data_IF_552090038826
#
_entry.id   IF_552090038826
#
_cell.length_a   1.000
_cell.length_b   1.000
_cell.length_c   1.000
_cell.angle_alpha   90.00
_cell.angle_beta   90.00
_cell.angle_gamma   90.00
#
_symmetry.space_group_name_H-M   'P 1'
#
loop_
_entity.id
_entity.type
_entity.pdbx_description
1 polymer ?
#
# COMPACT_ATOMS: atom_id res chain seq x y z
N UNK A 1 -69.50 22.13 28.38
CA UNK A 1 -69.60 22.35 29.52
C UNK A 1 -68.04 22.04 30.47
N UNK A 2 -67.73 22.81 30.84
CA UNK A 2 -67.03 23.33 32.47
C UNK A 2 -66.09 22.41 32.76
N UNK A 3 -65.30 23.19 33.09
CA UNK A 3 -64.92 24.15 33.61
C UNK A 3 -63.56 23.50 34.53
N UNK A 4 -62.21 23.51 35.04
CA UNK A 4 -61.24 24.79 35.51
C UNK A 4 -60.39 24.59 35.67
N UNK A 5 -59.55 25.06 35.91
CA UNK A 5 -57.69 25.10 36.32
C UNK A 5 -58.50 25.63 37.63
N UNK A 6 -57.53 25.56 39.11
CA UNK A 6 -56.06 26.52 39.00
C UNK A 6 -54.61 25.38 39.40
N UNK A 7 -53.68 26.01 39.76
CA UNK A 7 -52.91 27.07 39.80
C UNK A 7 -52.08 26.92 40.54
N UNK A 8 -50.69 27.66 41.23
CA UNK A 8 -49.85 27.67 42.04
C UNK A 8 -49.50 26.57 42.84
N UNK A 9 -47.63 26.97 42.92
CA UNK A 9 -47.12 27.73 43.92
C UNK A 9 -45.11 26.71 43.64
N UNK A 10 -44.58 27.83 42.81
CA UNK A 10 -42.76 27.74 42.84
C UNK A 10 -42.40 27.63 44.54
N UNK A 11 -41.70 26.85 44.96
CA UNK A 11 -40.63 26.54 46.06
C UNK A 11 -39.73 26.26 44.96
N UNK A 12 -38.71 27.43 45.12
CA UNK A 12 -37.00 27.45 45.09
C UNK A 12 -36.33 26.55 46.24
N UNK A 13 -35.52 25.53 45.97
CA UNK A 13 -34.11 25.33 47.03
C UNK A 13 -33.51 24.52 46.22
N UNK A 14 -31.90 25.44 46.22
CA UNK A 14 -30.68 25.58 45.92
C UNK A 14 -29.93 24.27 46.95
N UNK A 15 -29.79 23.61 46.03
CA UNK A 15 -28.88 22.25 46.98
C UNK A 15 -27.63 22.13 46.13
N UNK A 16 -26.29 22.88 46.81
CA UNK A 16 -25.00 22.42 45.88
C UNK A 16 -25.07 21.23 46.60
N UNK A 17 -24.00 20.14 45.72
CA UNK A 17 -23.64 18.73 46.17
C UNK A 17 -22.61 18.91 44.68
N UNK A 18 -21.83 19.40 45.31
CA UNK A 18 -20.11 19.40 44.87
C UNK A 18 -19.90 17.33 43.79
N UNK A 19 -19.19 17.69 43.40
CA UNK A 19 -18.39 16.78 42.92
C UNK A 19 -18.64 14.65 42.66
N UNK A 20 -18.50 14.97 41.30
CA UNK A 20 -17.11 13.91 40.68
C UNK A 20 -17.78 14.13 39.23
N UNK A 21 -16.77 14.93 38.36
CA UNK A 21 -16.51 14.71 37.05
C UNK A 21 -15.60 13.84 37.43
N UNK A 22 -15.42 12.40 37.20
CA UNK A 22 -14.51 11.28 36.15
C UNK A 22 -14.69 11.65 34.99
N UNK A 23 -13.91 12.38 34.37
CA UNK A 23 -13.76 12.27 33.11
C UNK A 23 -12.94 11.11 31.96
N UNK A 24 -14.26 10.53 31.83
CA UNK A 24 -13.81 9.10 30.49
C UNK A 24 -13.68 10.24 29.39
N UNK A 25 -12.19 10.92 29.31
CA UNK A 25 -11.84 11.10 28.38
C UNK A 25 -11.21 10.23 27.39
N UNK A 26 -12.46 9.72 26.04
CA UNK A 26 -12.40 8.81 24.81
C UNK A 26 -10.51 9.13 24.67
N UNK A 27 -10.14 7.58 24.57
CA UNK A 27 -8.68 7.87 23.76
C UNK A 27 -9.04 7.76 22.36
N UNK A 28 -9.14 8.58 21.78
CA UNK A 28 -9.65 8.89 20.27
C UNK A 28 -8.67 10.28 20.06
N UNK A 29 -7.37 9.98 20.17
CA UNK A 29 -6.66 11.12 19.58
C UNK A 29 -5.12 10.86 19.84
N UNK A 30 -4.64 9.82 19.02
CA UNK A 30 -3.14 9.88 19.04
C UNK A 30 -2.69 9.09 17.66
N UNK A 31 -3.83 8.58 16.47
CA UNK A 31 -3.36 8.59 15.23
C UNK A 31 -2.50 10.17 15.08
N UNK A 32 -1.27 10.24 15.59
CA UNK A 32 -0.34 11.56 14.97
C UNK A 32 0.06 10.98 13.77
N UNK A 33 -0.66 11.48 12.20
CA UNK A 33 0.27 11.40 11.29
C UNK A 33 1.43 11.96 11.13
N UNK A 34 2.41 11.55 11.37
CA UNK A 34 3.43 11.51 11.31
C UNK A 34 3.32 12.20 10.21
N UNK A 35 4.19 13.44 9.77
CA UNK A 35 4.58 14.63 9.16
C UNK A 35 6.63 14.60 8.88
N UNK A 36 6.93 14.13 7.86
CA UNK A 36 8.33 14.16 7.69
C UNK A 36 8.81 15.21 6.29
N UNK A 37 9.89 15.74 6.25
CA UNK A 37 10.24 16.43 5.64
C UNK A 37 11.53 15.18 5.10
N UNK A 38 10.84 14.83 3.70
CA UNK A 38 12.10 14.05 2.75
C UNK A 38 12.48 15.43 2.07
N UNK A 39 14.03 14.92 1.27
CA UNK A 39 14.91 15.66 0.47
C UNK A 39 14.67 14.74 -0.64
N UNK A 40 13.95 15.26 -1.47
CA UNK A 40 13.86 14.50 -3.04
C UNK A 40 15.20 14.56 -3.37
N UNK A 41 15.63 13.10 -3.65
CA UNK A 41 16.89 12.52 -4.13
C UNK A 41 16.69 12.07 -5.77
N UNK A 42 17.73 12.94 -5.97
CA UNK A 42 17.94 12.38 -7.93
C UNK A 42 18.78 11.55 -7.81
N UNK A 43 19.25 10.89 -6.54
CA UNK A 43 20.81 10.45 -6.68
C UNK A 43 20.01 9.29 -6.10
N UNK A 44 20.82 7.82 -6.30
CA UNK A 44 20.87 6.36 -5.54
C UNK A 44 22.12 6.56 -4.63
N UNK A 45 21.31 7.28 -2.97
CA UNK A 45 22.12 7.61 -2.13
C UNK A 45 21.75 6.19 -0.96
N UNK A 46 20.72 5.78 -1.41
CA UNK A 46 20.86 4.52 -0.57
C UNK A 46 21.43 3.60 0.08
N UNK A 47 21.54 3.48 1.43
CA UNK A 47 22.00 2.96 2.33
C UNK A 47 21.91 1.65 2.86
N UNK A 48 21.52 0.16 2.75
CA UNK A 48 20.81 -0.63 3.07
C UNK A 48 20.88 -0.83 5.04
N UNK A 49 22.17 0.07 5.32
CA UNK A 49 22.78 -0.52 7.24
C UNK A 49 23.67 -1.32 6.89
N UNK A 50 24.61 -1.49 8.01
CA UNK A 50 25.69 -2.26 8.12
C UNK A 50 25.56 -3.98 8.17
N UNK A 51 24.62 -3.96 9.12
CA UNK A 51 23.82 -5.48 9.09
C UNK A 51 23.58 -5.81 8.29
N UNK A 52 22.75 -5.31 6.80
CA UNK A 52 22.47 -6.40 5.84
C UNK A 52 23.46 -6.02 4.77
N UNK A 53 23.06 -7.77 3.72
CA UNK A 53 23.85 -7.70 2.76
C UNK A 53 22.38 -7.84 1.20
N UNK A 54 22.81 -7.41 0.42
CA UNK A 54 22.08 -7.65 -0.89
C UNK A 54 21.95 -8.78 -1.03
N UNK A 55 20.97 -9.93 -1.65
CA UNK A 55 20.44 -11.12 -2.08
C UNK A 55 20.15 -11.08 -3.63
N UNK A 56 19.19 -10.35 -3.60
CA UNK A 56 19.13 -10.12 -5.29
C UNK A 56 18.37 -8.64 -5.71
N UNK A 57 18.43 -7.92 -6.57
CA UNK A 57 18.18 -7.20 -6.95
C UNK A 57 17.40 -6.86 -8.49
N UNK A 58 16.78 -5.99 -9.07
CA UNK A 58 16.31 -5.64 -10.25
C UNK A 58 16.65 -4.16 -10.59
N UNK A 59 17.46 -3.39 -11.23
CA UNK A 59 18.52 -2.20 -11.50
C UNK A 59 17.67 -1.86 -12.18
N UNK A 60 17.00 -2.80 -13.72
CA UNK A 60 16.16 -2.15 -14.46
C UNK A 60 17.33 -1.31 -15.63
N UNK A 61 18.04 -1.69 -15.60
CA UNK A 61 19.26 -0.98 -16.52
C UNK A 61 19.37 -1.58 -18.02
N UNK A 62 18.54 -2.82 -18.13
CA UNK A 62 18.40 -3.70 -19.85
C UNK A 62 17.70 -3.05 -20.37
N UNK A 63 17.48 -3.14 -21.77
CA UNK A 63 16.58 -2.51 -22.29
C UNK A 63 15.20 -3.40 -22.97
N UNK A 64 14.57 -4.47 -21.75
CA UNK A 64 13.49 -4.66 -21.81
C UNK A 64 13.33 -5.52 -19.96
N UNK A 65 12.31 -5.65 -19.75
CA UNK A 65 12.19 -6.11 -18.87
C UNK A 65 12.12 -7.88 -18.78
N UNK A 66 13.17 -8.56 -17.88
CA UNK A 66 13.47 -9.34 -17.30
C UNK A 66 12.56 -10.48 -17.30
N UNK A 67 11.99 -11.48 -17.96
CA UNK A 67 10.99 -12.40 -17.87
C UNK A 67 11.50 -13.26 -17.06
N UNK A 68 12.83 -13.41 -16.50
CA UNK A 68 13.31 -14.30 -16.23
C UNK A 68 12.65 -14.21 -14.34
N UNK A 69 12.47 -13.15 -13.87
CA UNK A 69 12.11 -11.90 -12.88
C UNK A 69 10.83 -12.00 -12.73
N UNK A 70 10.11 -11.45 -13.69
CA UNK A 70 9.19 -10.82 -13.65
C UNK A 70 7.82 -11.70 -14.97
N UNK A 71 6.77 -11.95 -14.10
CA UNK A 71 5.57 -12.65 -14.91
C UNK A 71 4.50 -11.41 -14.83
N UNK A 72 3.69 -11.03 -16.13
CA UNK A 72 2.62 -10.26 -16.11
C UNK A 72 1.13 -10.92 -16.10
N UNK A 73 0.76 -10.12 -15.03
CA UNK A 73 -0.91 -10.76 -14.78
C UNK A 73 -2.20 -10.00 -15.56
N UNK A 74 -2.64 -10.64 -16.62
CA UNK A 74 -3.10 -10.80 -17.55
C UNK A 74 -4.56 -10.51 -17.28
N UNK A 75 -5.40 -9.69 -16.80
CA UNK A 75 -6.84 -9.94 -16.42
C UNK A 75 -7.90 -8.71 -17.13
N UNK A 76 -9.15 -8.70 -17.13
CA UNK A 76 -10.41 -7.72 -17.19
C UNK A 76 -10.88 -7.33 -16.76
N UNK A 77 -11.15 -5.69 -16.50
CA UNK A 77 -11.71 -4.64 -15.93
C UNK A 77 -12.65 -5.45 -15.11
N UNK A 78 -12.61 -5.11 -13.78
CA UNK A 78 -13.30 -5.52 -12.60
C UNK A 78 -13.14 -6.74 -12.09
N UNK A 79 -12.21 -7.04 -12.27
CA UNK A 79 -11.68 -8.61 -11.68
C UNK A 79 -10.89 -8.64 -10.38
N UNK A 80 -10.48 -7.41 -10.18
CA UNK A 80 -10.29 -7.22 -8.51
C UNK A 80 -10.59 -6.09 -8.13
N UNK A 81 -11.45 -5.53 -6.86
CA UNK A 81 -11.91 -4.43 -6.32
C UNK A 81 -12.43 -3.80 -6.86
N UNK A 82 -13.34 -3.92 -8.28
CA UNK A 82 -13.89 -3.47 -8.71
C UNK A 82 -13.06 -2.41 -9.68
N UNK A 83 -11.93 -2.94 -9.71
CA UNK A 83 -10.76 -1.83 -10.72
C UNK A 83 -11.22 -1.80 -11.85
N UNK A 84 -11.02 -0.66 -12.73
CA UNK A 84 -11.59 -0.30 -14.10
C UNK A 84 -10.75 -0.83 -14.98
N UNK A 85 -9.23 -0.57 -15.01
CA UNK A 85 -8.46 -1.13 -15.87
C UNK A 85 -8.82 -3.09 -16.35
N UNK A 86 -7.74 -2.71 -17.60
CA UNK A 86 -7.67 -4.01 -17.58
C UNK A 86 -6.23 -4.71 -17.50
N UNK A 87 -5.43 -5.46 -16.82
CA UNK A 87 -4.20 -5.45 -17.27
C UNK A 87 -3.71 -5.91 -18.23
N UNK A 88 -2.81 -5.91 -18.75
CA UNK A 88 -1.84 -6.13 -20.19
C UNK A 88 -0.59 -6.73 -20.12
N UNK A 89 -0.29 -7.13 -21.07
CA UNK A 89 1.51 -7.56 -21.14
C UNK A 89 2.31 -7.24 -22.15
N UNK A 90 1.10 -5.51 -22.69
CA UNK A 90 1.31 -4.88 -24.05
C UNK A 90 2.63 -4.16 -23.24
N UNK A 91 3.70 -3.70 -24.21
CA UNK A 91 5.22 -2.58 -23.76
C UNK A 91 4.19 -1.13 -24.19
N UNK A 92 2.88 -1.15 -24.34
CA UNK A 92 2.42 0.03 -23.86
C UNK A 92 1.80 0.35 -22.63
N UNK A 93 2.13 -0.81 -21.67
CA UNK A 93 1.90 -0.66 -20.03
C UNK A 93 2.89 -0.84 -19.56
N UNK A 94 3.85 -1.52 -19.66
CA UNK A 94 4.56 -1.55 -19.41
C UNK A 94 6.09 -2.45 -20.33
N UNK A 95 7.25 -1.40 -19.85
CA UNK A 95 8.54 -1.43 -20.45
C UNK A 95 9.78 -0.72 -19.76
N UNK A 96 10.86 -0.48 -20.39
CA UNK A 96 12.14 0.05 -19.84
C UNK A 96 12.30 1.22 -20.52
N UNK A 97 12.40 2.45 -19.81
CA UNK A 97 12.63 3.73 -20.18
C UNK A 97 14.12 4.66 -18.98
N UNK A 98 14.81 4.83 -19.36
CA UNK A 98 16.03 5.57 -18.54
C UNK A 98 16.49 4.69 -17.51
N UNK A 99 16.42 3.73 -17.59
CA UNK A 99 17.19 2.79 -16.31
C UNK A 99 15.86 2.22 -15.09
N UNK A 100 14.55 2.73 -15.72
CA UNK A 100 13.64 2.21 -14.97
C UNK A 100 12.21 1.32 -15.68
N UNK A 101 11.62 0.92 -14.70
CA UNK A 101 11.06 -0.09 -15.04
C UNK A 101 9.39 1.43 -15.03
N UNK A 102 9.06 1.36 -16.03
CA UNK A 102 7.62 2.31 -16.26
C UNK A 102 6.26 0.99 -16.28
N UNK A 103 5.59 2.31 -15.32
CA UNK A 103 4.07 1.04 -15.42
C UNK A 103 3.04 1.99 -16.08
N UNK A 104 2.02 2.11 -17.17
CA UNK A 104 1.80 3.14 -17.31
C UNK A 104 0.27 2.87 -17.65
N UNK A 105 -0.59 3.34 -17.06
CA UNK A 105 -2.08 3.61 -16.87
C UNK A 105 -2.47 4.63 -18.32
N UNK A 106 -3.17 3.71 -19.24
CA UNK A 106 -3.62 4.41 -20.16
C UNK A 106 -5.24 4.70 -19.82
N UNK A 107 -5.78 5.63 -20.38
CA UNK A 107 -7.15 5.83 -20.83
C UNK A 107 -7.19 6.12 -22.75
N UNK A 108 -8.65 5.14 -22.87
CA UNK A 108 -8.26 4.95 -24.26
C UNK A 108 -10.03 5.21 -24.33
N UNK A 109 -10.28 5.72 -25.48
CA UNK A 109 -12.08 5.76 -26.01
C UNK A 109 -12.32 4.35 -26.91
N UNK A 110 -13.10 3.25 -26.69
CA UNK A 110 -13.44 2.45 -27.73
C UNK A 110 -13.80 2.86 -29.30
N UNK A 111 -14.03 2.02 -30.30
CA UNK A 111 -14.71 2.55 -31.37
C UNK A 111 -16.57 2.90 -31.17
N UNK A 112 -17.06 2.48 -30.08
CA UNK A 112 -18.04 3.50 -29.89
C UNK A 112 -17.82 4.31 -28.61
N UNK A 113 -16.98 4.86 -28.66
CA UNK A 113 -16.97 6.43 -26.98
C UNK A 113 -16.93 5.78 -25.72
N UNK A 114 -17.06 4.04 -25.54
CA UNK A 114 -16.73 4.09 -24.68
C UNK A 114 -15.48 4.35 -24.26
N UNK A 115 -15.33 4.63 -22.85
CA UNK A 115 -14.30 4.50 -21.74
C UNK A 115 -13.69 3.68 -21.51
N UNK A 116 -12.37 3.20 -21.70
CA UNK A 116 -11.39 1.99 -21.75
C UNK A 116 -10.10 2.27 -20.80
N UNK A 117 -9.78 1.70 -19.97
CA UNK A 117 -8.14 1.58 -19.41
C UNK A 117 -7.43 0.58 -19.49
N UNK A 118 -6.54 0.93 -19.20
CA UNK A 118 -5.32 -0.49 -19.15
C UNK A 118 -4.20 0.16 -18.61
N UNK A 119 -3.73 -0.88 -17.80
CA UNK A 119 -2.29 -1.19 -16.83
C UNK A 119 -1.42 -1.96 -17.31
N UNK A 120 -0.80 -2.00 -16.12
CA UNK A 120 0.18 -3.57 -15.95
C UNK A 120 0.46 -3.82 -14.34
N UNK A 121 0.29 -4.98 -14.57
CA UNK A 121 0.70 -5.55 -13.31
C UNK A 121 2.01 -6.30 -13.31
N UNK A 122 2.93 -6.38 -12.51
CA UNK A 122 4.01 -7.44 -12.78
C UNK A 122 4.27 -8.14 -11.49
N UNK A 123 4.43 -8.88 -11.50
CA UNK A 123 5.08 -10.03 -10.11
C UNK A 123 6.10 -10.82 -10.51
N UNK A 124 6.93 -11.22 -9.36
CA UNK A 124 7.79 -12.45 -9.22
C UNK A 124 7.48 -13.88 -9.21
N UNK A 125 6.13 -13.83 -8.71
CA UNK A 125 5.75 -15.01 -8.50
C UNK A 125 6.65 -16.62 -8.94
N UNK A 126 6.82 -17.79 -8.37
CA UNK A 126 7.34 -18.88 -9.00
C UNK A 126 8.51 -18.48 -9.82
N UNK A 127 9.06 -17.56 -9.28
CA UNK A 127 10.90 -16.44 -10.03
C UNK A 127 11.65 -16.81 -9.00
N UNK A 128 10.85 -15.48 -8.02
CA UNK A 128 11.84 -14.71 -7.10
C UNK A 128 10.61 -14.68 -5.82
N UNK A 129 11.42 -15.48 -4.17
CA UNK A 129 10.56 -15.73 -3.43
C UNK A 129 11.13 -15.36 -2.14
N UNK A 130 10.89 -14.61 -1.14
CA UNK A 130 11.58 -14.63 -0.17
C UNK A 130 10.54 -14.83 1.29
N UNK A 131 11.31 -15.36 2.48
CA UNK A 131 10.85 -14.94 3.88
C UNK A 131 11.38 -14.24 4.57
N UNK A 132 11.16 -13.10 5.07
CA UNK A 132 11.99 -11.94 6.06
C UNK A 132 12.81 -11.49 4.99
N UNK A 133 13.58 -10.06 5.72
CA UNK A 133 14.45 -9.06 4.64
C UNK A 133 14.23 -8.22 5.28
N UNK A 134 14.96 -7.11 4.35
CA UNK A 134 14.49 -5.99 3.93
C UNK A 134 14.03 -6.00 2.51
N UNK A 135 13.39 -5.48 2.70
CA UNK A 135 12.47 -5.29 0.92
C UNK A 135 12.35 -3.81 0.72
N UNK A 136 13.03 -3.19 -0.45
CA UNK A 136 13.90 -1.75 -0.80
C UNK A 136 13.18 -1.48 -2.10
N UNK A 137 12.38 -0.36 -2.71
CA UNK A 137 12.19 0.20 -3.98
C UNK A 137 12.40 1.91 -3.82
N UNK A 138 13.18 2.15 -4.92
CA UNK A 138 13.10 3.23 -4.95
C UNK A 138 11.95 3.99 -6.58
N UNK A 139 11.04 4.64 -6.12
CA UNK A 139 9.61 4.73 -7.29
C UNK A 139 9.20 5.89 -7.10
N UNK A 140 8.80 6.49 -8.26
CA UNK A 140 8.27 7.91 -8.75
C UNK A 140 6.91 7.41 -8.71
N UNK A 141 6.11 8.26 -8.21
CA UNK A 141 4.87 7.33 -7.87
C UNK A 141 3.56 8.29 -9.46
N UNK A 142 2.56 7.96 -10.07
CA UNK A 142 1.42 8.69 -10.68
C UNK A 142 0.90 9.64 -9.70
N UNK A 143 0.00 10.36 -9.85
CA UNK A 143 -0.98 11.50 -8.94
C UNK A 143 -2.28 11.37 -9.94
N UNK A 144 -3.06 11.84 -9.20
CA UNK A 144 -4.59 12.18 -9.67
C UNK A 144 -5.70 11.20 -9.50
N UNK A 145 -6.66 11.87 -9.15
CA UNK A 145 -8.47 11.27 -8.69
C UNK A 145 -8.33 9.52 -9.37
N UNK A 146 -8.50 8.47 -8.57
CA UNK A 146 -8.90 7.24 -9.43
C UNK A 146 -7.62 6.54 -9.64
N UNK A 147 -6.26 7.21 -9.34
CA UNK A 147 -5.11 6.32 -9.73
C UNK A 147 -4.74 5.64 -8.36
N UNK A 148 -4.46 4.92 -8.69
CA UNK A 148 -3.98 3.68 -7.31
C UNK A 148 -2.95 2.89 -7.70
N UNK A 149 -1.81 3.41 -7.87
CA UNK A 149 -0.29 2.67 -7.42
C UNK A 149 -0.19 1.93 -6.52
N UNK A 150 0.39 0.61 -6.35
CA UNK A 150 1.06 0.02 -5.54
C UNK A 150 2.20 -0.95 -5.75
N UNK A 151 3.01 -1.10 -3.94
CA UNK A 151 4.20 -2.14 -4.02
C UNK A 151 3.77 -2.58 -3.08
N UNK A 152 4.32 -4.02 -2.64
CA UNK A 152 3.08 -5.14 -2.30
C UNK A 152 3.99 -6.34 -2.53
N UNK A 153 3.24 -7.10 -1.49
CA UNK A 153 3.72 -8.98 -1.46
C UNK A 153 2.71 -9.78 -0.79
N UNK A 154 2.15 -10.66 -1.60
CA UNK A 154 1.78 -11.97 -1.73
C UNK A 154 2.14 -13.49 -0.99
N UNK A 155 1.70 -13.85 -0.62
CA UNK A 155 1.81 -15.60 -0.07
C UNK A 155 2.53 -16.32 -1.03
N UNK A 156 3.43 -16.72 -1.39
CA UNK A 156 3.89 -17.70 -2.80
C UNK A 156 3.01 -18.85 -2.59
N UNK A 157 2.19 -19.18 -1.49
CA UNK A 157 1.22 -20.25 -1.71
C UNK A 157 0.08 -20.57 -2.31
N UNK A 158 0.00 -18.78 -2.92
CA UNK A 158 -1.73 -18.28 -3.10
C UNK A 158 -1.74 -19.54 -4.31
N UNK A 159 -3.33 -19.37 -4.78
CA UNK A 159 -3.90 -20.53 -5.29
C UNK A 159 -3.89 -19.96 -6.63
N UNK A 160 -3.81 -18.71 -6.96
CA UNK A 160 -3.76 -17.74 -8.15
C UNK A 160 -2.36 -18.52 -9.25
N UNK A 161 -1.78 -18.55 -8.43
CA UNK A 161 -0.34 -18.60 -8.78
C UNK A 161 0.09 -20.51 -8.60
N UNK A 162 -1.05 -21.10 -8.68
CA UNK A 162 -0.76 -22.66 -8.68
C UNK A 162 -0.35 -23.19 -7.31
N UNK A 163 -0.30 -22.41 -6.23
CA UNK A 163 -0.56 -22.56 -5.02
C UNK A 163 -1.62 -23.45 -4.55
N UNK A 164 -2.01 -23.61 -3.37
CA UNK A 164 -3.13 -24.51 -2.41
C UNK A 164 -4.00 -23.40 -1.56
N UNK A 165 -4.21 -22.52 -1.33
CA UNK A 165 -3.83 -21.89 -0.33
C UNK A 165 -4.88 -19.98 -0.99
N UNK A 166 -5.91 -20.09 -0.59
CA UNK A 166 -6.65 -18.91 -1.00
C UNK A 166 -6.48 -17.45 -0.59
N UNK A 167 -6.20 -16.43 -1.03
CA UNK A 167 -6.56 -14.89 0.40
C UNK A 167 -7.73 -14.74 0.97
N UNK A 168 -7.41 -14.61 1.95
CA UNK A 168 -6.79 -14.16 2.53
C UNK A 168 -5.40 -14.70 3.43
N UNK A 169 -5.87 -16.25 3.52
CA UNK A 169 -5.07 -17.48 4.10
C UNK A 169 -3.87 -17.49 4.05
N UNK A 170 -3.04 -16.99 1.90
CA UNK A 170 -1.92 -16.69 1.98
C UNK A 170 -1.40 -15.46 2.51
N UNK A 171 -1.55 -14.67 3.10
CA UNK A 171 -1.48 -13.46 3.39
C UNK A 171 -0.83 -12.15 2.12
N UNK A 172 -0.94 -10.90 2.98
CA UNK A 172 -0.43 -9.86 1.98
C UNK A 172 -0.02 -9.40 2.85
N UNK A 173 1.50 -8.29 2.29
CA UNK A 173 2.02 -6.86 2.88
C UNK A 173 1.90 -6.01 1.69
N UNK A 174 1.59 -4.68 1.75
CA UNK A 174 1.24 -3.76 0.89
C UNK A 174 2.16 -3.14 1.75
N UNK A 175 3.59 -3.06 0.71
CA UNK A 175 5.02 -1.70 1.29
C UNK A 175 4.29 -0.68 0.75
N UNK A 176 4.00 -0.07 0.07
CA UNK A 176 2.84 1.44 -0.26
C UNK A 176 1.32 1.17 -0.86
N UNK A 177 0.56 2.13 -0.55
CA UNK A 177 -0.56 1.90 -1.65
C UNK A 177 -0.85 3.25 -1.50
N UNK A 178 -1.15 3.70 -2.90
CA UNK A 178 -1.58 5.71 -2.87
C UNK A 178 -2.85 5.48 -3.51
N UNK A 179 -3.59 6.35 -2.93
CA UNK A 179 -5.15 6.42 -3.42
C UNK A 179 -5.32 7.82 -3.50
N UNK A 180 -5.15 7.98 -5.03
CA UNK A 180 -5.31 9.24 -5.64
C UNK A 180 -6.30 10.28 -5.26
N UNK A 181 -7.90 9.56 -4.79
CA UNK A 181 -9.36 9.83 -4.08
C UNK A 181 -8.67 10.81 -2.52
N UNK A 182 -7.99 10.59 -2.23
CA UNK A 182 -7.35 10.93 -0.69
C UNK A 182 -6.21 12.26 -0.91
N UNK A 183 -4.81 11.31 -1.00
CA UNK A 183 -4.14 12.69 -1.30
C UNK A 183 -2.89 12.56 -2.06
N UNK A 184 -2.46 12.92 -2.91
CA UNK A 184 -1.46 12.28 -4.13
C UNK A 184 0.43 12.02 -2.88
N UNK A 185 0.16 12.98 -1.66
CA UNK A 185 1.32 13.09 -0.72
C UNK A 185 1.17 11.98 0.11
N UNK A 186 -0.32 10.95 0.44
CA UNK A 186 0.05 9.72 1.05
C UNK A 186 0.07 9.12 1.04
N UNK A 187 1.15 8.24 1.41
CA UNK A 187 1.27 6.18 1.11
C UNK A 187 0.73 5.99 2.46
N UNK A 188 -0.16 4.39 2.58
CA UNK A 188 -0.52 3.48 3.39
C UNK A 188 -0.36 2.39 3.15
N UNK A 189 0.42 1.97 4.35
CA UNK A 189 1.07 0.50 4.30
C UNK A 189 0.07 -0.48 5.37
N UNK A 190 -0.24 -2.06 5.39
CA UNK A 190 -1.39 -2.48 5.94
C UNK A 190 -0.47 -3.98 5.87
N UNK A 191 -1.33 -4.95 6.35
CA UNK A 191 -1.02 -6.25 6.07
C UNK A 191 -2.28 -7.02 6.18
N UNK A 192 -2.67 -8.24 5.51
CA UNK A 192 -3.88 -8.41 5.05
C UNK A 192 -3.37 -10.74 5.62
N UNK A 193 -4.52 -10.71 6.23
CA UNK A 193 -4.91 -12.09 6.82
C UNK A 193 -5.80 -12.90 7.50
N UNK A 194 -6.00 -14.09 7.44
CA UNK A 194 -7.10 -14.74 7.94
C UNK A 194 -7.22 -14.84 9.47
N UNK A 195 -8.61 -14.36 9.83
CA UNK A 195 -8.20 -14.33 11.55
C UNK A 195 -8.86 -15.84 11.86
N UNK A 196 -8.41 -16.49 13.08
CA UNK A 196 -9.19 -17.11 13.43
C UNK A 196 -10.51 -17.94 13.32
N UNK A 197 -11.46 -17.24 12.91
CA UNK A 197 -12.89 -17.71 12.41
C UNK A 197 -12.56 -18.40 11.03
N UNK A 198 -11.13 -17.96 9.84
CA UNK A 198 -10.97 -17.64 8.27
C UNK A 198 -11.66 -16.99 7.67
N UNK A 199 -11.78 -15.91 8.20
CA UNK A 199 -12.35 -14.30 7.92
C UNK A 199 -11.39 -13.31 7.46
N UNK A 200 -11.67 -12.54 6.98
CA UNK A 200 -10.47 -11.43 6.50
C UNK A 200 -10.39 -10.53 7.47
N UNK A 201 -8.68 -10.25 8.15
CA UNK A 201 -8.62 -9.06 8.29
C UNK A 201 -7.47 -8.50 8.38
N UNK A 202 -7.14 -7.31 8.50
CA UNK A 202 -5.90 -6.32 8.68
C UNK A 202 -5.57 -5.47 10.28
N UNK A 203 -4.34 -5.28 9.92
CA UNK A 203 -4.21 -4.82 11.37
C UNK A 203 -4.48 -3.32 11.19
N UNK A 204 -4.90 -2.75 10.18
CA UNK A 204 -5.43 -1.51 9.72
C UNK A 204 -4.33 -0.32 8.68
N UNK A 205 -4.29 0.53 7.81
CA UNK A 205 -3.91 1.35 7.45
C UNK A 205 -2.59 2.08 7.97
N UNK A 206 -1.73 2.00 7.86
CA UNK A 206 -0.65 2.90 8.70
C UNK A 206 -0.39 4.18 7.92
N UNK A 207 -0.36 5.24 7.92
CA UNK A 207 -0.19 6.17 6.79
C UNK A 207 1.00 7.12 6.93
N UNK A 208 2.27 7.37 5.86
CA UNK A 208 2.43 8.28 5.92
C UNK A 208 2.21 9.56 4.63
N UNK A 209 2.69 10.71 5.39
CA UNK A 209 2.23 11.91 4.76
C UNK A 209 3.77 12.86 4.86
N UNK A 210 3.90 13.26 3.33
CA UNK A 210 4.89 14.42 2.92
C UNK A 210 4.20 15.37 3.57
N UNK A 211 5.34 16.37 4.31
CA UNK A 211 5.32 17.84 5.07
C UNK A 211 5.06 18.55 3.42
N UNK A 212 5.54 18.55 2.70
CA UNK A 212 5.19 19.33 1.17
C UNK A 212 5.36 18.21 -0.44
N UNK A 213 4.50 18.32 -0.82
CA UNK A 213 4.55 18.14 -2.28
C UNK A 213 4.00 16.97 -2.82
N UNK A 214 4.17 15.98 -3.62
CA UNK A 214 3.48 14.89 -3.68
C UNK A 214 4.35 13.70 -3.97
N UNK A 215 4.32 12.37 -3.78
CA UNK A 215 5.25 11.61 -4.63
C UNK A 215 5.50 10.97 -6.02
N UNK A 216 4.96 12.02 -6.99
CA UNK A 216 5.07 11.97 -7.88
C UNK A 216 6.14 13.24 -8.33
N UNK A 217 6.24 14.04 -7.52
CA UNK A 217 7.12 15.19 -7.83
C UNK A 217 8.73 14.80 -8.10
N UNK A 218 9.28 13.57 -7.11
CA UNK A 218 10.70 12.79 -7.16
C UNK A 218 10.13 11.29 -6.62
N UNK A 219 11.16 10.87 -6.81
CA UNK A 219 11.23 9.69 -6.71
C UNK A 219 11.46 9.78 -4.74
N UNK A 220 11.10 8.37 -4.33
CA UNK A 220 11.19 8.33 -2.64
C UNK A 220 11.88 6.83 -2.68
N UNK A 221 12.18 6.23 -1.66
CA UNK A 221 12.63 5.20 -1.39
C UNK A 221 11.48 3.73 -0.56
N UNK A 222 10.72 3.31 -0.91
CA UNK A 222 9.93 2.35 0.10
C UNK A 222 10.40 1.57 0.38
N UNK A 223 10.86 0.92 2.10
CA UNK A 223 11.25 0.12 2.72
C UNK A 223 10.38 -0.75 3.47
N UNK A 224 10.32 -2.07 3.50
CA UNK A 224 10.33 -3.29 4.53
C UNK A 224 10.68 -3.52 5.17
N UNK A 225 11.35 -4.37 6.40
CA UNK A 225 12.04 -4.84 7.06
C UNK A 225 10.88 -5.38 7.86
N UNK A 226 11.09 -6.79 7.68
CA UNK A 226 10.50 -7.87 8.17
C UNK A 226 11.01 -9.19 8.50
N UNK A 227 10.59 -9.79 9.46
CA UNK A 227 11.31 -10.77 10.62
C UNK A 227 10.74 -11.48 10.97
N UNK A 228 10.88 -12.30 12.20
CA UNK A 228 9.92 -13.05 13.25
C UNK A 228 9.37 -12.95 14.05
N UNK A 229 9.25 -11.61 14.21
CA UNK A 229 8.78 -10.96 15.13
C UNK A 229 7.58 -9.77 14.85
N UNK A 230 8.04 -8.74 13.57
CA UNK A 230 7.57 -7.72 13.39
C UNK A 230 7.44 -7.82 11.61
N UNK A 231 6.70 -6.51 11.16
CA UNK A 231 7.03 -6.25 9.87
C UNK A 231 6.85 -4.48 9.77
N UNK A 232 7.80 -3.94 9.48
CA UNK A 232 8.31 -2.25 9.77
C UNK A 232 8.23 -1.79 8.06
N UNK A 233 7.56 -0.55 8.16
CA UNK A 233 7.69 -0.07 7.16
C UNK A 233 8.42 1.93 7.68
N UNK A 234 9.18 1.90 6.24
CA UNK A 234 9.81 3.19 6.05
C UNK A 234 9.73 3.86 4.80
N UNK A 235 9.93 4.79 4.81
CA UNK A 235 9.67 6.00 3.58
C UNK A 235 11.00 7.08 3.84
N UNK A 236 11.76 6.73 2.99
CA UNK A 236 13.78 7.48 2.81
C UNK A 236 14.11 7.40 4.19
N UNK A 237 14.32 6.07 4.46
CA UNK A 237 14.64 6.16 5.91
C UNK A 237 13.87 6.48 6.99
N UNK A 238 13.21 6.92 6.83
CA UNK A 238 12.09 7.58 8.10
C UNK A 238 11.18 6.08 8.73
N UNK A 239 11.05 5.69 9.81
CA UNK A 239 10.46 4.46 10.02
C UNK A 239 8.90 5.32 10.61
N UNK A 240 7.77 4.83 9.90
CA UNK A 240 6.36 5.25 10.28
C UNK A 240 5.73 4.56 10.78
N UNK A 241 5.17 3.05 10.47
CA UNK A 241 5.04 2.03 11.20
C UNK A 241 5.58 0.75 11.73
N UNK A 242 5.34 -0.24 12.66
CA UNK A 242 5.61 -1.70 12.67
C UNK A 242 4.37 -2.08 13.44
N UNK A 243 4.68 -3.26 12.72
CA UNK A 243 3.29 -4.48 13.34
C UNK A 243 3.95 -5.85 13.53
N UNK A 244 3.44 -6.11 14.79
CA UNK A 244 4.05 -7.76 15.39
C UNK A 244 3.18 -8.68 14.38
N UNK A 245 3.75 -9.59 14.35
CA UNK A 245 3.36 -11.25 13.34
C UNK A 245 3.42 -12.17 14.35
N UNK A 246 3.43 -11.96 15.24
CA UNK A 246 3.76 -12.99 16.66
C UNK A 246 2.48 -13.99 17.00
N UNK A 247 1.67 -13.69 16.71
CA UNK A 247 0.28 -13.92 17.55
C UNK A 247 0.12 -15.09 16.06
N UNK A 248 -0.25 -16.49 16.67
CA UNK A 248 -0.45 -17.74 15.95
C UNK A 248 -1.44 -17.74 14.83
N UNK A 249 -2.45 -16.88 14.81
CA UNK A 249 -3.21 -16.37 13.63
C UNK A 249 -2.67 -15.44 12.20
N UNK A 250 -1.20 -14.85 12.84
CA UNK A 250 -0.10 -14.31 11.82
C UNK A 250 0.60 -15.25 11.12
N UNK A 251 0.56 -16.60 11.06
CA UNK A 251 1.43 -17.98 10.42
C UNK A 251 1.42 -17.35 8.98
N UNK A 252 0.87 -17.16 8.15
CA UNK A 252 0.67 -16.89 6.77
C UNK A 252 2.33 -15.85 6.59
N UNK A 253 2.41 -14.66 7.88
CA UNK A 253 3.67 -14.20 7.42
C UNK A 253 5.13 -14.64 7.69
N UNK A 254 5.25 -15.95 8.17
CA UNK A 254 5.97 -16.95 8.39
C UNK A 254 6.70 -17.68 7.18
N UNK A 255 5.70 -17.34 6.17
CA UNK A 255 6.21 -18.32 4.70
C UNK A 255 6.85 -17.45 3.65
N UNK A 256 7.31 -17.64 2.74
CA UNK A 256 7.58 -17.12 1.79
C UNK A 256 6.52 -16.04 0.55
N UNK A 257 6.85 -15.21 0.40
CA UNK A 257 6.05 -14.00 -0.36
C UNK A 257 6.98 -13.68 -1.79
N UNK A 258 6.10 -13.52 -2.41
CA UNK A 258 6.44 -12.73 -3.88
C UNK A 258 6.45 -10.91 -3.89
N UNK A 259 7.15 -10.59 -4.93
CA UNK A 259 6.65 -9.18 -4.87
C UNK A 259 5.99 -8.69 -6.05
N UNK A 260 5.06 -7.47 -6.30
CA UNK A 260 4.04 -6.81 -6.88
C UNK A 260 4.23 -5.45 -7.07
N UNK A 261 4.11 -5.18 -8.62
CA UNK A 261 3.85 -3.82 -8.98
C UNK A 261 2.77 -3.16 -9.48
N UNK A 262 1.89 -2.61 -9.61
CA UNK A 262 0.73 -2.02 -10.39
C UNK A 262 0.63 -0.71 -10.32
N UNK A 263 -0.36 -0.38 -11.05
CA UNK A 263 -1.37 0.81 -10.94
C UNK A 263 -2.55 0.31 -11.27
N UNK A 264 -3.57 0.24 -10.25
CA UNK A 264 -4.55 0.56 -10.73
C UNK A 264 -5.40 1.76 -10.84
N UNK A 265 -6.95 1.89 -11.49
CA UNK A 265 -7.55 2.63 -12.01
C UNK A 265 -8.76 2.48 -11.16
N UNK A 266 -9.39 3.44 -10.88
CA UNK A 266 -10.81 3.53 -10.45
C UNK A 266 -10.73 1.87 -9.07
N UNK A 267 -11.68 1.82 -9.17
CA UNK A 267 -11.72 0.79 -7.93
C UNK A 267 -12.54 1.36 -6.54
N UNK A 268 -12.78 0.70 -5.62
CA UNK A 268 -13.54 0.79 -4.40
C UNK A 268 -12.43 1.65 -3.56
N UNK A 269 -11.47 1.63 -3.44
CA UNK A 269 -10.48 2.76 -2.81
C UNK A 269 -9.94 3.53 -3.47
N UNK A 270 -9.61 3.81 -4.49
CA UNK A 270 -9.07 5.05 -5.13
C UNK A 270 -10.35 5.88 -5.65
N UNK A 271 -11.31 5.25 -5.87
CA UNK A 271 -12.79 5.63 -6.37
C UNK A 271 -12.24 6.56 -7.85
N UNK A 272 -13.33 6.64 -8.18
CA UNK A 272 -13.69 6.56 -9.94
C UNK A 272 -12.47 7.90 -10.81
N UNK A 273 -11.86 7.39 -11.59
CA UNK A 273 -11.93 8.69 -12.54
C UNK A 273 -12.53 10.01 -12.67
N UNK A 274 -12.35 10.99 -12.85
CA UNK A 274 -13.12 12.10 -12.88
C UNK A 274 -12.54 13.08 -14.05
N UNK A 275 -13.09 14.32 -14.03
CA UNK A 275 -12.67 15.25 -15.15
C UNK A 275 -11.49 16.12 -14.53
N UNK A 276 -10.99 15.80 -13.26
CA UNK A 276 -9.52 15.90 -13.05
C UNK A 276 -8.15 14.77 -13.07
N UNK A 277 -8.87 14.13 -13.50
CA UNK A 277 -7.79 12.76 -13.74
C UNK A 277 -7.29 12.83 -14.96
N UNK A 278 -5.91 12.77 -15.39
CA UNK A 278 -5.16 13.19 -16.21
C UNK A 278 -4.22 11.87 -16.93
N UNK A 279 -4.60 11.49 -17.94
CA UNK A 279 -4.05 10.20 -18.57
C UNK A 279 -3.04 11.18 -19.39
N UNK A 280 -2.08 9.70 -20.25
CA UNK A 280 -1.20 8.54 -19.10
C UNK A 280 -0.85 8.82 -17.91
N UNK A 281 -1.28 8.04 -16.99
CA UNK A 281 -0.18 8.20 -15.74
C UNK A 281 0.96 6.95 -15.40
N UNK A 282 2.08 7.40 -15.16
CA UNK A 282 3.06 6.68 -15.09
C UNK A 282 3.58 6.55 -13.60
N UNK A 283 3.88 5.30 -13.05
CA UNK A 283 4.60 4.98 -12.52
C UNK A 283 6.35 3.94 -12.79
N UNK A 284 7.58 5.11 -12.27
CA UNK A 284 8.49 4.34 -12.28
C UNK A 284 9.20 3.91 -11.66
N UNK A 285 9.92 3.08 -11.50
CA UNK A 285 10.69 1.86 -10.81
C UNK A 285 12.09 1.92 -11.44
N UNK A 286 13.27 2.94 -10.47
CA UNK A 286 14.24 2.87 -10.78
C UNK A 286 15.20 1.49 -10.43
N UNK A 287 14.89 1.34 -9.03
CA UNK A 287 15.29 -0.20 -8.81
C UNK A 287 14.36 -1.25 -7.63
N UNK A 288 14.52 -2.21 -7.52
CA UNK A 288 13.93 -2.66 -6.27
C UNK A 288 15.03 -4.14 -5.86
N UNK A 289 15.39 -4.00 -4.28
CA UNK A 289 16.44 -4.93 -4.06
C UNK A 289 15.95 -5.52 -2.69
N UNK A 290 16.52 -6.49 -2.48
CA UNK A 290 16.15 -7.95 -1.31
C UNK A 290 16.85 -8.22 -0.77
N UNK A 291 17.00 -7.69 0.80
CA UNK A 291 18.58 -7.86 1.44
C UNK A 291 18.43 -9.10 2.88
N UNK A 292 19.38 -10.01 3.17
CA UNK A 292 18.96 -10.59 4.42
C UNK A 292 20.12 -9.61 5.45
N UNK A 293 19.74 -10.14 7.23
CA UNK A 293 20.65 -9.56 7.50
C UNK A 293 21.79 -10.48 7.60
N UNK A 294 23.19 -10.13 7.83
CA UNK A 294 23.92 -10.63 7.92
C UNK A 294 24.47 -11.93 9.34
N UNK A 295 24.50 -13.12 9.10
CA UNK A 295 24.49 -14.25 10.25
C UNK A 295 26.00 -13.49 11.11
N UNK A 296 25.84 -13.41 12.14
CA UNK A 296 26.28 -12.95 13.80
C UNK A 296 27.63 -13.75 13.45
N UNK A 297 29.20 -13.44 13.36
CA UNK A 297 30.00 -14.25 13.32
C UNK A 297 30.07 -14.50 14.71
N UNK A 298 29.47 -15.67 15.32
CA UNK A 298 29.57 -16.50 16.39
C UNK A 298 31.40 -16.74 16.89
#
# INVERSE_FOLDING_TARGET
MKNLLPGFVIISMISIALLSCMDKKKSTDDMKKNKHATTSQNEDTFEPGQDWKLVWSDEFEADEIDVNNWNFQVVEAGHFNEEWQRYTNSSKNAYIEDGSLVIKAIHESDVHGMDQYTSARLHTANKQTWKYGKIAARVKLPFGHGIWPAFWMLGANIDENGGDTPWPQSGEIDIFELYGSKNDSVVEANIHYADESGAHASMGAASFELEEGRFADAFHIFELEWDADSVMWLVDGVKYASMSISADEMSEFHKEFFILFNVAVGGTWAGRPDSTSVFPQHMYVDWVRVYKKKEEKI
#
